data_IF_083463104435
#
_entry.id   IF_083463104435
#
_cell.length_a   1.000
_cell.length_b   1.000
_cell.length_c   1.000
_cell.angle_alpha   90.00
_cell.angle_beta   90.00
_cell.angle_gamma   90.00
#
_symmetry.space_group_name_H-M   'P 1'
#
loop_
_entity.id
_entity.type
_entity.pdbx_description
1 polymer ?
#
# COMPACT_ATOMS: atom_id res chain seq x y z
N UNK A 1 47.76 42.28 -16.46
CA UNK A 1 46.69 41.37 -15.16
C UNK A 1 45.52 41.99 -15.13
N UNK A 2 45.06 42.39 -16.04
CA UNK A 2 43.49 42.83 -16.14
C UNK A 2 42.36 41.59 -17.10
N UNK A 3 43.31 41.14 -17.47
CA UNK A 3 42.13 39.78 -18.42
C UNK A 3 42.49 38.11 -17.52
N UNK A 4 42.78 38.42 -16.49
CA UNK A 4 42.35 36.82 -15.95
C UNK A 4 41.59 37.10 -15.01
N UNK A 5 41.09 38.15 -14.62
CA UNK A 5 40.17 38.28 -13.26
C UNK A 5 38.99 38.12 -14.12
N UNK A 6 38.43 37.85 -15.34
CA UNK A 6 36.79 38.04 -15.80
C UNK A 6 36.70 36.62 -16.16
N UNK A 7 37.15 35.45 -16.58
CA UNK A 7 36.96 34.56 -16.76
C UNK A 7 37.31 33.31 -15.33
N UNK A 8 37.67 34.54 -14.32
CA UNK A 8 37.55 33.39 -12.84
C UNK A 8 36.35 33.51 -12.11
N UNK A 9 36.09 34.94 -11.96
CA UNK A 9 34.59 35.55 -11.47
C UNK A 9 33.27 34.65 -12.75
N UNK A 10 33.75 34.71 -13.76
CA UNK A 10 32.28 33.64 -14.48
C UNK A 10 32.15 32.15 -14.20
N UNK A 11 33.47 31.98 -13.69
CA UNK A 11 33.53 30.36 -13.11
C UNK A 11 32.91 30.33 -11.93
N UNK A 12 32.82 31.09 -10.70
CA UNK A 12 32.75 31.28 -9.35
C UNK A 12 30.98 31.17 -9.97
N UNK A 13 30.57 31.53 -10.22
CA UNK A 13 28.83 31.77 -11.03
C UNK A 13 28.64 30.73 -11.27
N UNK A 14 28.95 29.63 -11.46
CA UNK A 14 28.58 28.55 -12.15
C UNK A 14 28.15 26.97 -10.74
N UNK A 15 28.60 27.54 -9.62
CA UNK A 15 28.61 27.15 -8.43
C UNK A 15 27.95 27.31 -7.85
N UNK A 16 26.66 28.05 -8.02
CA UNK A 16 24.91 28.34 -7.32
C UNK A 16 24.25 27.40 -7.32
N UNK A 17 24.78 26.24 -6.93
CA UNK A 17 23.90 24.75 -7.01
C UNK A 17 22.87 25.41 -6.06
N UNK A 18 21.55 25.29 -6.38
CA UNK A 18 20.20 24.86 -5.28
C UNK A 18 20.38 24.18 -4.72
N UNK A 19 20.36 24.69 -3.30
CA UNK A 19 20.09 23.86 -2.40
C UNK A 19 18.37 23.85 -2.35
N UNK A 20 18.12 22.58 -3.00
CA UNK A 20 16.72 22.69 -2.93
C UNK A 20 16.37 21.91 -1.61
N UNK A 21 15.76 22.80 -0.52
CA UNK A 21 15.55 22.87 0.96
C UNK A 21 13.75 21.96 1.02
N UNK A 22 14.26 20.51 1.31
CA UNK A 22 13.02 19.96 1.56
C UNK A 22 12.17 21.03 2.76
N UNK A 23 10.75 21.61 2.01
CA UNK A 23 9.89 21.97 3.64
C UNK A 23 10.14 21.13 4.90
N UNK A 24 9.93 21.58 6.11
CA UNK A 24 9.42 21.03 7.37
C UNK A 24 8.04 20.32 7.31
N UNK A 25 7.45 21.12 6.29
CA UNK A 25 6.37 20.62 6.66
C UNK A 25 5.85 18.93 5.65
N UNK A 26 6.71 18.94 4.61
CA UNK A 26 6.57 18.19 3.81
C UNK A 26 7.25 16.49 4.67
N UNK A 27 7.71 16.48 5.87
CA UNK A 27 8.02 15.70 6.41
C UNK A 27 7.30 15.46 7.63
N UNK A 28 6.43 16.91 8.00
CA UNK A 28 4.35 16.32 9.18
C UNK A 28 3.81 15.48 8.92
N UNK A 29 3.13 14.37 9.25
CA UNK A 29 2.16 13.43 9.33
C UNK A 29 0.94 14.67 9.91
N UNK A 30 0.41 14.55 8.64
CA UNK A 30 -1.21 15.43 9.06
C UNK A 30 -2.02 14.58 10.07
N UNK A 31 -2.92 15.20 10.93
CA UNK A 31 -3.47 14.38 11.90
C UNK A 31 -4.37 13.28 10.92
N UNK A 32 -4.72 13.37 10.03
CA UNK A 32 -5.32 12.18 9.10
C UNK A 32 -5.11 11.36 8.74
N UNK A 33 -3.47 11.66 8.07
CA UNK A 33 -2.62 10.72 8.24
C UNK A 33 -2.55 10.05 8.90
N UNK A 34 -2.29 9.94 10.12
CA UNK A 34 -1.75 9.15 11.56
C UNK A 34 -3.91 8.37 11.45
N UNK A 35 -4.86 8.97 11.39
CA UNK A 35 -6.22 8.11 11.58
C UNK A 35 -6.17 7.00 10.67
N UNK A 36 -5.54 7.49 9.36
CA UNK A 36 -5.57 6.52 7.96
C UNK A 36 -4.71 5.42 8.64
N UNK A 37 -3.47 5.33 9.04
CA UNK A 37 -2.88 4.34 9.43
C UNK A 37 -3.03 3.66 10.78
N UNK A 38 -3.67 4.19 11.54
CA UNK A 38 -4.55 3.27 12.76
C UNK A 38 -5.79 2.30 11.66
N UNK A 39 -6.45 2.95 10.71
CA UNK A 39 -7.89 1.73 10.14
C UNK A 39 -6.63 1.01 9.35
N UNK A 40 -5.75 1.45 8.47
CA UNK A 40 -4.33 0.42 7.57
C UNK A 40 -3.98 -0.78 8.71
N UNK A 41 -3.70 -0.55 9.74
CA UNK A 41 -3.00 -1.48 10.38
C UNK A 41 -3.48 -2.17 11.52
N UNK A 42 -3.54 -3.90 11.69
CA UNK A 42 -3.72 -4.16 12.73
C UNK A 42 -2.95 -5.10 13.44
N UNK A 43 -2.88 -5.94 14.55
CA UNK A 43 -1.86 -6.53 15.59
C UNK A 43 -2.47 -8.20 14.76
N UNK A 44 -1.30 -9.12 15.03
CA UNK A 44 -2.12 -10.66 15.09
C UNK A 44 -1.05 -11.29 16.14
N UNK A 45 -1.40 -11.97 16.68
CA UNK A 45 -0.55 -13.11 17.67
C UNK A 45 -0.06 -14.49 16.94
N UNK A 46 0.55 -14.04 16.17
CA UNK A 46 1.05 -14.82 15.04
C UNK A 46 2.61 -14.61 14.69
N UNK A 47 3.53 -15.75 14.19
CA UNK A 47 4.66 -14.73 13.38
C UNK A 47 4.83 -14.24 12.13
N UNK A 48 5.85 -13.72 11.69
CA UNK A 48 5.94 -12.70 10.37
C UNK A 48 5.50 -13.90 9.41
N UNK A 49 5.80 -14.78 9.14
CA UNK A 49 5.84 -15.85 7.74
C UNK A 49 4.44 -16.30 7.39
N UNK A 50 3.83 -16.33 9.10
CA UNK A 50 2.23 -17.47 8.94
C UNK A 50 1.26 -15.86 8.32
N UNK A 51 1.66 -14.41 8.81
CA UNK A 51 1.05 -13.81 9.02
C UNK A 51 0.73 -13.10 7.14
N UNK A 52 2.20 -13.43 6.40
CA UNK A 52 2.51 -12.87 5.45
C UNK A 52 2.05 -13.61 4.50
N UNK A 53 2.18 -15.03 4.76
CA UNK A 53 1.48 -15.95 3.79
C UNK A 53 -0.04 -16.11 4.02
N UNK A 54 -0.96 -16.05 4.97
CA UNK A 54 -2.10 -15.73 4.78
C UNK A 54 -2.43 -14.74 4.07
N UNK A 55 -1.75 -13.76 4.30
CA UNK A 55 -1.85 -12.30 3.72
C UNK A 55 -1.89 -12.36 1.79
N UNK A 56 -0.90 -13.20 1.46
CA UNK A 56 -0.89 -13.94 0.02
C UNK A 56 -1.75 -14.65 -0.31
N UNK A 57 -2.45 -15.69 0.00
CA UNK A 57 -3.43 -15.95 0.40
C UNK A 57 -4.85 -15.57 0.18
N UNK A 58 -5.38 -14.90 1.10
CA UNK A 58 -6.26 -13.64 0.82
C UNK A 58 -6.30 -12.95 -0.25
N UNK A 59 -5.20 -12.16 -0.13
CA UNK A 59 -5.21 -11.63 -1.59
C UNK A 59 -5.87 -11.96 -2.78
N UNK A 60 -4.94 -13.33 -2.83
CA UNK A 60 -5.45 -14.49 -4.71
C UNK A 60 -6.80 -14.47 -4.17
N UNK A 61 -7.28 -15.18 -2.77
CA UNK A 61 -8.87 -15.62 -3.01
C UNK A 61 -10.17 -13.96 -3.16
N UNK A 62 -9.39 -12.88 -2.85
CA UNK A 62 -10.05 -12.19 -3.24
C UNK A 62 -9.63 -11.04 -5.02
N UNK A 63 -9.41 -12.01 -5.73
CA UNK A 63 -8.47 -12.21 -6.56
C UNK A 63 -7.78 -11.13 -7.37
N UNK A 64 -7.14 -11.03 -6.14
CA UNK A 64 -5.61 -10.04 -6.96
C UNK A 64 -4.38 -11.11 -7.36
N UNK A 65 -3.67 -10.33 -8.32
CA UNK A 65 -2.27 -10.91 -8.50
C UNK A 65 -1.36 -10.33 -7.89
N UNK A 66 -0.45 -11.55 -7.55
CA UNK A 66 0.82 -10.77 -6.85
C UNK A 66 1.70 -10.37 -7.71
N UNK A 67 1.79 -9.29 -7.46
CA UNK A 67 3.12 -8.23 -8.63
C UNK A 67 4.58 -8.64 -8.03
N UNK A 68 4.81 -8.53 -6.31
CA UNK A 68 6.12 -8.73 -5.92
C UNK A 68 5.84 -9.12 -4.47
N UNK A 69 6.82 -10.47 -4.25
CA UNK A 69 6.92 -10.22 -2.34
C UNK A 69 8.63 -10.41 -1.83
N UNK A 70 8.64 -9.75 -1.04
CA UNK A 70 9.74 -9.61 -0.51
C UNK A 70 9.83 -10.36 0.92
N UNK A 71 10.16 -11.81 0.82
CA UNK A 71 9.61 -12.02 2.44
C UNK A 71 10.61 -11.41 3.64
N UNK A 72 12.16 -10.85 3.15
CA UNK A 72 12.99 -10.26 3.71
C UNK A 72 12.70 -9.13 4.76
N UNK A 73 11.69 -8.47 3.79
CA UNK A 73 11.26 -7.35 4.63
C UNK A 73 9.77 -7.53 5.06
N UNK A 74 9.25 -8.60 4.61
CA UNK A 74 7.72 -8.95 5.06
C UNK A 74 7.33 -7.57 3.79
N UNK A 75 7.00 -7.56 2.74
CA UNK A 75 6.49 -7.02 2.14
C UNK A 75 6.16 -8.19 0.71
N UNK A 76 4.36 -7.44 0.46
CA UNK A 76 3.24 -8.23 -0.58
C UNK A 76 3.03 -6.71 -1.45
N UNK A 77 2.72 -6.68 -2.96
CA UNK A 77 2.33 -6.11 -3.67
C UNK A 77 1.56 -6.74 -4.71
N UNK A 78 0.82 -6.52 -5.02
CA UNK A 78 -0.41 -7.05 -5.20
C UNK A 78 -1.53 -6.44 -6.19
N UNK A 79 -2.19 -6.43 -7.73
CA UNK A 79 -2.95 -5.81 -8.31
C UNK A 79 -3.48 -6.40 -8.97
N UNK A 80 -5.09 -5.82 -8.93
CA UNK A 80 -6.56 -6.51 -9.68
C UNK A 80 -6.66 -5.43 -10.94
N UNK A 81 -7.03 -5.88 -11.67
CA UNK A 81 -8.09 -5.48 -12.93
C UNK A 81 -8.96 -5.46 -12.77
N UNK A 82 -9.73 -4.23 -12.43
CA UNK A 82 -11.37 -3.73 -13.02
C UNK A 82 -11.60 -4.18 -14.15
N UNK A 83 -12.38 -5.49 -14.96
CA UNK A 83 -13.10 -5.30 -15.85
C UNK A 83 -14.37 -5.23 -15.17
N UNK A 84 -15.44 -3.90 -15.92
CA UNK A 84 -16.35 -3.73 -16.14
C UNK A 84 -17.22 -5.00 -16.05
N UNK A 85 -16.81 -6.26 -16.71
CA UNK A 85 -17.76 -7.33 -17.20
C UNK A 85 -18.11 -8.56 -16.45
N UNK A 86 -17.14 -8.52 -14.94
CA UNK A 86 -17.39 -10.34 -15.14
C UNK A 86 -18.38 -10.40 -13.63
N UNK A 87 -19.48 -10.95 -14.02
CA UNK A 87 -20.44 -11.31 -13.05
C UNK A 87 -19.52 -12.03 -11.24
N UNK A 88 -18.67 -12.63 -11.83
CA UNK A 88 -18.31 -13.16 -10.21
C UNK A 88 -17.42 -12.76 -9.27
N UNK A 89 -17.86 -11.44 -8.96
CA UNK A 89 -17.58 -10.74 -8.10
C UNK A 89 -18.00 -10.07 -7.20
N UNK A 90 -19.16 -10.66 -6.97
CA UNK A 90 -20.19 -10.29 -6.12
C UNK A 90 -19.82 -9.66 -4.64
N UNK A 91 -18.84 -10.29 -3.90
CA UNK A 91 -18.48 -10.12 -2.71
C UNK A 91 -17.55 -8.86 -2.58
N UNK A 92 -16.82 -9.17 -3.29
CA UNK A 92 -16.00 -7.64 -3.40
C UNK A 92 -16.33 -6.52 -4.24
N UNK A 93 -17.63 -6.88 -5.24
CA UNK A 93 -18.16 -6.12 -5.76
C UNK A 93 -19.34 -5.14 -5.05
N UNK A 94 -19.38 -5.62 -4.19
CA UNK A 94 -20.49 -5.11 -3.30
C UNK A 94 -19.19 -4.03 -1.86
N UNK A 95 -18.40 -4.09 -1.93
CA UNK A 95 -17.33 -3.45 -1.45
C UNK A 95 -16.75 -2.36 -2.09
N UNK A 96 -16.70 -2.36 -3.51
CA UNK A 96 -16.19 -1.61 -4.40
C UNK A 96 -17.27 -0.70 -5.41
N UNK A 97 -18.47 -1.54 -5.16
CA UNK A 97 -19.78 -0.52 -6.02
C UNK A 97 -20.33 0.68 -4.84
N UNK A 98 -19.87 0.17 -3.55
CA UNK A 98 -20.57 1.78 -2.79
C UNK A 98 -19.60 2.58 -2.77
N UNK A 99 -18.15 2.37 -3.53
CA UNK A 99 -17.43 3.13 -3.67
C UNK A 99 -17.04 4.41 -5.09
N UNK A 100 -17.75 3.74 -5.63
CA UNK A 100 -18.14 4.26 -7.09
C UNK A 100 -19.94 4.84 -7.32
N UNK A 101 -20.56 5.16 -6.18
CA UNK A 101 -21.54 5.64 -6.35
C UNK A 101 -22.21 6.88 -8.03
N UNK A 102 -21.46 6.64 -8.85
CA UNK A 102 -21.42 7.14 -10.38
C UNK A 102 -20.96 6.04 -10.57
N UNK A 103 -21.97 5.57 -11.94
CA UNK A 103 -21.64 4.97 -13.20
C UNK A 103 -21.56 5.98 -14.20
N UNK A 104 -19.96 6.38 -14.23
CA UNK A 104 -19.47 7.14 -15.20
C UNK A 104 -18.88 5.87 -16.23
N UNK A 105 -19.41 5.72 -17.33
CA UNK A 105 -18.47 5.51 -18.57
C UNK A 105 -17.46 5.70 -19.03
N UNK A 106 -16.37 4.66 -19.12
CA UNK A 106 -15.02 5.19 -19.93
C UNK A 106 -13.96 5.44 -19.29
N UNK A 107 -13.71 4.79 -18.46
CA UNK A 107 -11.88 4.46 -17.94
C UNK A 107 -11.65 2.81 -18.35
N UNK A 108 -11.70 2.63 -19.39
CA UNK A 108 -11.20 0.88 -19.84
C UNK A 108 -10.16 0.18 -18.70
N UNK A 109 -9.38 1.04 -17.99
CA UNK A 109 -8.32 0.37 -17.42
C UNK A 109 -8.41 0.64 -16.13
N UNK A 110 -9.28 0.06 -15.22
CA UNK A 110 -9.04 1.04 -13.70
C UNK A 110 -8.04 -0.44 -12.85
N UNK A 111 -7.14 -0.43 -12.16
CA UNK A 111 -6.02 -0.88 -11.65
C UNK A 111 -6.44 -0.86 -10.41
N UNK A 112 -6.56 -1.96 -9.03
CA UNK A 112 -6.31 -1.61 -7.40
C UNK A 112 -5.32 -1.93 -7.14
N UNK A 113 -4.49 -1.66 -6.64
CA UNK A 113 -3.41 -2.12 -6.05
C UNK A 113 -3.58 -1.93 -4.33
N UNK A 114 -3.03 -3.57 -4.21
CA UNK A 114 -2.77 -3.79 -2.55
C UNK A 114 -1.37 -4.01 -2.05
N UNK A 115 -0.80 -2.95 -1.02
CA UNK A 115 0.25 -3.70 -0.55
C UNK A 115 0.15 -3.53 0.86
N UNK A 116 0.67 -5.01 1.13
CA UNK A 116 0.87 -5.47 2.53
C UNK A 116 2.08 -5.40 2.96
N UNK A 117 2.49 -4.66 4.32
CA UNK A 117 3.65 -5.04 4.77
C UNK A 117 3.61 -5.36 6.39
N UNK A 118 4.71 -6.57 6.39
CA UNK A 118 4.08 -6.84 8.20
C UNK A 118 5.50 -6.42 8.96
N UNK A 119 4.91 -6.26 9.84
CA UNK A 119 6.49 -6.01 11.06
C UNK A 119 6.58 -6.86 11.99
N UNK A 120 7.28 -7.71 12.89
CA UNK A 120 7.14 -8.68 14.07
C UNK A 120 7.35 -7.25 15.40
N UNK A 121 6.95 -7.87 16.14
CA UNK A 121 6.58 -6.83 17.15
C UNK A 121 7.07 -7.78 18.34
N UNK A 122 8.41 -7.86 19.03
CA UNK A 122 8.66 -8.26 20.28
C UNK A 122 8.07 -7.53 21.27
N UNK A 123 7.25 -8.38 21.97
CA UNK A 123 6.36 -7.76 23.54
C UNK A 123 7.45 -8.24 24.98
N UNK A 124 8.14 -9.22 24.20
CA UNK A 124 9.47 -9.24 25.99
C UNK A 124 10.43 -10.43 24.89
N UNK A 125 11.95 -9.17 25.14
CA UNK A 125 12.78 -9.93 25.10
C UNK A 125 13.52 -11.55 25.41
N UNK A 126 12.38 -11.47 27.17
CA UNK A 126 12.80 -12.80 27.41
C UNK A 126 12.08 -13.63 26.70
N UNK A 127 11.22 -13.86 26.81
CA UNK A 127 10.14 -14.89 26.26
C UNK A 127 9.45 -14.79 24.59
N UNK A 128 10.77 -15.16 23.72
CA UNK A 128 10.20 -15.50 22.52
C UNK A 128 9.05 -15.96 21.77
N UNK A 129 8.62 -16.60 22.79
CA UNK A 129 6.77 -17.46 22.32
C UNK A 129 5.90 -16.44 22.45
N UNK A 130 5.72 -15.16 22.44
CA UNK A 130 4.93 -14.14 22.88
C UNK A 130 5.41 -13.21 21.10
N UNK A 131 5.51 -14.06 20.22
CA UNK A 131 5.28 -13.22 19.22
C UNK A 131 4.34 -12.20 18.68
N UNK A 132 4.07 -10.92 18.36
CA UNK A 132 3.14 -10.43 17.53
C UNK A 132 3.56 -10.22 16.60
N UNK A 133 2.65 -10.01 15.25
CA UNK A 133 3.07 -9.62 14.10
C UNK A 133 2.11 -8.35 13.81
N UNK A 134 2.63 -7.15 13.66
CA UNK A 134 1.87 -5.96 13.10
C UNK A 134 1.69 -6.22 11.27
N UNK A 135 0.43 -6.12 10.82
CA UNK A 135 0.15 -5.85 9.61
C UNK A 135 -0.82 -4.61 8.97
N UNK A 136 0.07 -3.78 7.92
CA UNK A 136 -0.28 -2.93 7.11
C UNK A 136 -0.95 -3.23 5.97
N UNK A 137 -2.16 -3.05 5.47
CA UNK A 137 -2.58 -3.01 4.50
C UNK A 137 -3.03 -1.72 3.68
N UNK A 138 -2.46 -1.92 2.54
CA UNK A 138 -3.11 -0.01 1.65
C UNK A 138 -3.79 -0.50 0.49
N UNK A 139 -4.53 0.38 -0.30
CA UNK A 139 -5.18 0.06 -0.88
C UNK A 139 -5.18 0.86 -2.07
N UNK A 140 -5.29 1.45 -3.47
CA UNK A 140 -5.07 2.36 -4.25
C UNK A 140 -5.96 2.05 -5.38
N UNK A 141 -6.41 3.04 -5.87
CA UNK A 141 -6.79 3.20 -7.34
C UNK A 141 -5.85 3.62 -8.27
N UNK A 142 -6.19 3.33 -9.10
CA UNK A 142 -4.72 3.70 -10.31
C UNK A 142 -5.73 3.51 -12.05
N UNK A 143 -5.76 4.98 -12.29
CA UNK A 143 -6.42 4.73 -13.28
C UNK A 143 -5.19 4.93 -14.65
N UNK A 144 -5.65 3.91 -15.76
CA UNK A 144 -4.26 4.28 -16.88
C UNK A 144 -5.05 4.50 -18.25
N UNK A 145 -4.97 6.02 -18.77
CA UNK A 145 -5.38 6.28 -20.51
C UNK A 145 -5.10 4.84 -21.00
N UNK A 146 -5.27 5.09 -22.34
CA UNK A 146 -5.06 4.20 -23.76
C UNK A 146 -3.68 4.49 -24.30
N UNK A 147 -2.84 5.50 -23.93
CA UNK A 147 -1.80 5.24 -23.81
C UNK A 147 -0.73 4.65 -22.66
N UNK A 148 -1.34 4.14 -21.79
CA UNK A 148 -0.61 3.15 -20.68
C UNK A 148 -0.18 4.17 -19.85
N UNK A 149 -0.25 5.80 -19.49
CA UNK A 149 -0.21 6.05 -18.62
C UNK A 149 -0.62 6.50 -18.00
N UNK A 150 -0.06 6.81 -16.03
CA UNK A 150 -1.15 6.63 -15.55
C UNK A 150 -1.64 8.29 -15.45
N UNK A 151 -3.08 8.20 -14.79
CA UNK A 151 -3.68 9.84 -15.00
C UNK A 151 -4.42 10.15 -13.49
N UNK A 152 -4.81 8.89 -12.79
CA UNK A 152 -5.25 8.83 -11.55
C UNK A 152 -4.55 7.68 -10.31
N UNK A 153 -4.19 8.32 -9.40
CA UNK A 153 -3.50 7.40 -8.10
C UNK A 153 -4.21 8.22 -6.96
N UNK A 154 -4.79 7.47 -6.40
CA UNK A 154 -5.05 8.07 -5.25
C UNK A 154 -5.47 6.67 -3.86
N UNK A 155 -5.53 6.93 -2.84
CA UNK A 155 -5.80 6.07 -1.92
C UNK A 155 -7.24 6.21 -1.27
N UNK A 156 -6.93 4.22 -1.42
CA UNK A 156 -8.63 4.23 -0.61
C UNK A 156 -8.89 4.46 0.43
N UNK A 157 -9.60 4.67 1.77
CA UNK A 157 -9.59 5.27 2.75
C UNK A 157 -10.59 5.01 3.76
N UNK A 158 -11.94 3.98 2.79
CA UNK A 158 -13.04 4.15 3.27
C UNK A 158 -12.63 2.65 4.42
N UNK A 159 -13.38 3.01 5.84
CA UNK A 159 -12.68 2.40 6.96
C UNK A 159 -13.79 0.62 6.35
N UNK A 160 -14.56 1.02 6.06
CA UNK A 160 -15.33 -0.70 5.70
C UNK A 160 -14.28 -1.51 5.39
N UNK A 161 -13.28 -1.35 3.73
CA UNK A 161 -12.61 -2.10 3.56
C UNK A 161 -11.52 -2.74 4.35
N UNK A 162 -10.85 -1.78 5.25
CA UNK A 162 -10.06 -2.57 5.67
C UNK A 162 -10.36 -3.29 7.09
N UNK A 163 -11.20 -2.90 7.58
CA UNK A 163 -12.45 -3.66 8.78
C UNK A 163 -12.73 -5.27 8.02
N UNK A 164 -13.21 -5.12 6.86
CA UNK A 164 -13.63 -6.65 5.92
C UNK A 164 -12.19 -7.29 5.54
N UNK A 165 -11.64 -6.77 5.05
CA UNK A 165 -9.68 -6.86 4.72
C UNK A 165 -8.83 -7.80 6.32
N UNK A 166 -9.11 -6.97 7.39
CA UNK A 166 -8.43 -7.44 8.52
C UNK A 166 -9.73 -8.71 8.99
N UNK A 167 -11.46 -8.94 8.96
CA UNK A 167 -12.25 -9.73 9.34
C UNK A 167 -11.60 -11.09 8.57
N UNK A 168 -11.84 -10.97 7.19
CA UNK A 168 -11.57 -12.20 6.35
C UNK A 168 -9.71 -13.12 6.81
N UNK A 169 -8.59 -11.95 6.80
CA UNK A 169 -7.46 -12.32 7.28
C UNK A 169 -7.38 -12.84 8.76
N UNK A 170 -8.06 -12.58 9.66
CA UNK A 170 -8.26 -12.94 11.17
C UNK A 170 -8.98 -14.15 10.47
N UNK A 171 -9.92 -14.51 9.81
CA UNK A 171 -10.46 -16.26 9.81
C UNK A 171 -9.66 -16.92 8.75
N UNK A 172 -9.25 -17.01 7.88
CA UNK A 172 -7.72 -17.43 7.00
C UNK A 172 -6.72 -17.53 8.34
N UNK A 173 -6.30 -17.27 8.94
CA UNK A 173 -5.16 -17.39 10.43
C UNK A 173 -6.16 -18.60 11.46
N UNK A 174 -7.17 -18.33 11.62
CA UNK A 174 -7.73 -19.24 12.34
C UNK A 174 -8.20 -20.48 12.04
N UNK A 175 -8.40 -20.68 10.61
CA UNK A 175 -8.46 -21.69 9.97
C UNK A 175 -6.93 -22.45 9.45
N UNK A 176 -6.13 -22.28 9.34
CA UNK A 176 -4.89 -22.15 9.26
C UNK A 176 -4.03 -23.10 10.13
N UNK A 177 -4.32 -22.62 11.68
CA UNK A 177 -4.28 -22.66 13.01
C UNK A 177 -5.13 -23.84 13.49
N UNK A 178 -5.76 -23.92 12.81
CA UNK A 178 -6.51 -25.83 13.07
C UNK A 178 -6.46 -27.24 12.20
N UNK A 179 -6.22 -27.13 11.33
CA UNK A 179 -5.90 -27.72 9.99
C UNK A 179 -7.29 -27.66 9.17
N UNK A 180 -7.81 -26.96 9.19
CA UNK A 180 -9.53 -26.60 8.50
C UNK A 180 -9.84 -26.42 7.24
#
# INVERSE_FOLDING_TARGET
MKKIIFPAILLLILFSGCAATIPEEALKLSPESLQLRQLQTKRFDTDEKTLLSASAALLQDLGYNIDETETKVGVITSSKHRDATSAGQIVFAGIMAAFTGAVTPVDKNQLIRASVVTRPIHIDETDKSKCQTAVRVTFQRVVVNTANQVTIRECIIEEGIYQQFFNKLSQSLFLEAHDL
#
